data_IF_103406203350
#
_entry.id   IF_103406203350
#
_cell.length_a   1.000
_cell.length_b   1.000
_cell.length_c   1.000
_cell.angle_alpha   90.00
_cell.angle_beta   90.00
_cell.angle_gamma   90.00
#
_symmetry.space_group_name_H-M   'P 1'
#
loop_
_entity.id
_entity.type
_entity.pdbx_description
1 polymer ?
#
# COMPACT_ATOMS: atom_id res chain seq x y z
N UNK A 1 -25.85 2.41 42.27
CA UNK A 1 -24.21 2.59 41.90
C UNK A 1 -24.20 1.80 40.49
N UNK A 2 -24.34 0.55 40.90
CA UNK A 2 -24.61 -0.36 39.32
C UNK A 2 -25.31 0.27 38.04
N UNK A 3 -26.86 0.26 38.75
CA UNK A 3 -27.57 1.24 37.59
C UNK A 3 -27.38 2.49 36.90
N UNK A 4 -26.09 3.15 37.65
CA UNK A 4 -25.78 4.31 36.72
C UNK A 4 -24.55 4.55 35.86
N UNK A 5 -24.07 3.00 36.30
CA UNK A 5 -22.59 2.44 35.62
C UNK A 5 -23.48 2.30 34.22
N UNK A 6 -24.21 1.18 34.46
CA UNK A 6 -25.17 0.05 33.22
C UNK A 6 -25.95 1.33 32.48
N UNK A 7 -26.40 2.42 32.87
CA UNK A 7 -26.82 3.61 32.10
C UNK A 7 -25.96 4.63 31.59
N UNK A 8 -24.83 4.63 32.08
CA UNK A 8 -23.65 5.50 31.31
C UNK A 8 -23.07 4.39 29.92
N UNK A 9 -23.00 3.29 30.62
CA UNK A 9 -22.41 2.08 29.48
C UNK A 9 -23.39 2.22 28.34
N UNK A 10 -24.64 2.49 28.28
CA UNK A 10 -25.73 2.08 27.47
C UNK A 10 -25.86 3.09 26.50
N UNK A 11 -25.62 4.31 27.30
CA UNK A 11 -25.26 5.86 26.55
C UNK A 11 -24.60 6.06 25.75
N UNK A 12 -23.32 5.86 26.26
CA UNK A 12 -22.12 6.01 25.23
C UNK A 12 -22.01 4.97 23.98
N UNK A 13 -22.85 3.44 24.23
CA UNK A 13 -22.63 2.78 23.32
C UNK A 13 -24.06 3.39 22.36
N UNK A 14 -25.37 3.62 23.01
CA UNK A 14 -25.91 4.85 21.34
C UNK A 14 -25.74 6.01 20.58
N UNK A 15 -24.86 6.49 21.41
CA UNK A 15 -24.08 7.49 20.95
C UNK A 15 -23.20 7.45 20.22
N UNK A 16 -22.08 5.78 20.44
CA UNK A 16 -21.14 5.41 19.21
C UNK A 16 -21.94 5.25 17.89
N UNK A 17 -23.16 4.43 17.90
CA UNK A 17 -24.55 4.14 16.92
C UNK A 17 -24.61 5.04 16.02
N UNK A 18 -25.21 6.27 16.42
CA UNK A 18 -25.66 7.63 16.54
C UNK A 18 -24.42 8.28 15.86
N UNK A 19 -23.09 8.23 15.81
CA UNK A 19 -22.04 8.76 15.61
C UNK A 19 -22.12 7.65 14.28
N UNK A 20 -21.84 6.70 14.18
CA UNK A 20 -21.46 5.78 12.65
C UNK A 20 -22.71 6.34 11.95
N UNK A 21 -24.15 6.51 12.19
CA UNK A 21 -25.63 6.68 11.41
C UNK A 21 -24.88 8.19 10.66
N UNK A 22 -24.63 8.94 11.14
CA UNK A 22 -24.34 10.33 10.81
C UNK A 22 -23.19 10.50 10.19
N UNK A 23 -22.08 9.77 10.48
CA UNK A 23 -20.74 9.90 9.73
C UNK A 23 -20.35 8.78 8.64
N UNK A 24 -20.67 9.13 7.02
CA UNK A 24 -20.27 8.19 6.32
C UNK A 24 -18.72 7.99 5.70
N UNK A 25 -18.20 8.40 6.92
CA UNK A 25 -16.17 8.58 6.84
C UNK A 25 -16.23 7.64 8.01
N UNK A 26 -16.68 7.19 9.12
CA UNK A 26 -16.75 7.05 10.18
C UNK A 26 -17.73 5.30 9.40
N UNK A 27 -18.83 5.42 8.56
CA UNK A 27 -19.17 4.37 7.99
C UNK A 27 -18.04 3.41 7.43
N UNK A 28 -16.90 3.89 6.29
CA UNK A 28 -15.70 3.03 6.39
C UNK A 28 -14.92 2.12 7.28
N UNK A 29 -15.23 2.94 8.72
CA UNK A 29 -14.30 1.72 9.74
C UNK A 29 -15.81 0.87 10.25
N UNK A 30 -16.78 1.15 9.62
CA UNK A 30 -17.98 0.81 10.20
C UNK A 30 -18.07 -0.82 10.84
N UNK A 31 -17.26 -1.88 10.02
CA UNK A 31 -17.37 -2.95 10.78
C UNK A 31 -16.19 -3.16 12.33
N UNK A 32 -15.97 -2.02 12.58
CA UNK A 32 -14.73 -2.48 13.82
C UNK A 32 -15.87 -1.64 15.28
N UNK A 33 -16.84 -0.25 14.54
CA UNK A 33 -17.42 0.33 15.42
C UNK A 33 -18.84 -0.55 16.14
N UNK A 34 -19.41 -0.79 14.89
CA UNK A 34 -21.02 -1.83 15.09
C UNK A 34 -20.62 -2.77 16.13
N UNK A 35 -19.55 -3.54 15.84
CA UNK A 35 -19.26 -4.92 16.57
C UNK A 35 -18.89 -3.68 18.11
N UNK A 36 -18.35 -2.81 18.50
CA UNK A 36 -17.89 -2.15 19.67
C UNK A 36 -19.20 -1.43 20.32
N UNK A 37 -20.44 -1.26 19.58
CA UNK A 37 -21.41 -0.27 20.13
C UNK A 37 -22.24 -1.61 20.83
N UNK A 38 -22.09 -3.15 20.02
CA UNK A 38 -22.91 -3.88 20.89
C UNK A 38 -21.98 -4.75 21.49
N UNK A 39 -20.75 -4.46 21.91
CA UNK A 39 -20.11 -4.78 23.21
C UNK A 39 -20.23 -4.01 24.35
N UNK A 40 -20.35 -2.67 24.42
CA UNK A 40 -20.83 -1.84 25.17
C UNK A 40 -22.43 -2.15 26.02
N UNK A 41 -23.30 -2.86 24.85
CA UNK A 41 -24.28 -2.99 25.49
C UNK A 41 -24.43 -4.46 26.08
N UNK A 42 -23.91 -5.32 25.84
CA UNK A 42 -23.54 -6.73 26.80
C UNK A 42 -22.61 -6.39 28.23
N UNK A 43 -22.06 -5.66 27.73
CA UNK A 43 -21.07 -4.77 28.82
C UNK A 43 -22.32 -4.43 30.07
N UNK A 44 -22.75 -3.64 29.39
CA UNK A 44 -23.81 -2.57 30.53
C UNK A 44 -25.24 -3.58 31.13
N UNK A 45 -25.55 -5.10 30.34
CA UNK A 45 -26.35 -5.82 30.41
C UNK A 45 -25.52 -6.55 31.84
N UNK A 46 -24.40 -6.70 31.58
CA UNK A 46 -23.57 -7.47 32.58
C UNK A 46 -23.40 -6.72 34.22
N UNK A 47 -22.96 -5.55 34.00
CA UNK A 47 -23.35 -4.07 34.98
C UNK A 47 -24.30 -4.34 35.76
N UNK A 48 -25.70 -4.30 34.99
CA UNK A 48 -26.59 -4.49 35.71
C UNK A 48 -27.68 -5.43 36.22
N UNK A 49 -26.59 -6.80 35.58
CA UNK A 49 -26.84 -8.09 36.83
C UNK A 49 -25.92 -7.95 37.63
N UNK A 50 -24.92 -7.10 37.89
CA UNK A 50 -24.01 -7.29 38.58
C UNK A 50 -22.66 -7.92 39.12
N UNK A 51 -22.45 -8.77 37.37
CA UNK A 51 -21.55 -9.13 37.14
C UNK A 51 -19.93 -8.42 36.92
N UNK A 52 -19.28 -8.54 37.62
CA UNK A 52 -18.51 -7.25 37.27
C UNK A 52 -17.17 -8.35 37.89
N UNK A 53 -16.45 -8.98 37.34
CA UNK A 53 -15.12 -9.52 37.03
C UNK A 53 -14.49 -8.74 36.59
N UNK A 54 -13.19 -9.63 36.33
CA UNK A 54 -11.66 -9.57 36.14
C UNK A 54 -11.93 -9.24 34.23
N UNK A 55 -12.50 -9.90 33.97
CA UNK A 55 -12.67 -10.10 32.54
C UNK A 55 -13.43 -9.19 32.00
N UNK A 56 -14.63 -8.56 32.52
CA UNK A 56 -15.52 -7.46 32.05
C UNK A 56 -14.34 -6.23 32.05
N UNK A 57 -13.88 -6.00 33.12
CA UNK A 57 -12.71 -4.99 33.49
C UNK A 57 -11.67 -4.53 32.05
N UNK A 58 -11.19 -6.05 31.54
CA UNK A 58 -10.08 -6.24 30.51
C UNK A 58 -10.92 -6.11 29.21
N UNK A 59 -12.36 -6.08 29.08
CA UNK A 59 -12.81 -6.01 27.93
C UNK A 59 -13.16 -4.54 27.67
N UNK A 60 -13.46 -3.88 28.94
CA UNK A 60 -13.50 -2.31 29.27
C UNK A 60 -12.38 -1.92 28.38
N UNK A 61 -11.13 -2.40 28.87
CA UNK A 61 -10.31 -1.76 28.61
C UNK A 61 -9.14 -1.77 27.16
N UNK A 62 -10.15 -3.08 26.72
CA UNK A 62 -9.76 -2.98 25.08
C UNK A 62 -10.97 -2.31 24.40
N UNK A 63 -11.94 -2.47 24.85
CA UNK A 63 -12.98 -1.43 24.06
C UNK A 63 -12.46 0.10 24.07
N UNK A 64 -12.06 0.30 25.11
CA UNK A 64 -11.58 1.86 25.35
C UNK A 64 -10.24 2.10 24.18
N UNK A 65 -9.41 1.27 24.05
CA UNK A 65 -8.07 1.35 23.16
C UNK A 65 -8.67 1.29 21.66
N UNK A 66 -9.61 0.87 21.11
CA UNK A 66 -10.63 0.86 20.08
C UNK A 66 -11.00 1.81 20.17
N UNK A 67 -11.62 2.78 20.80
CA UNK A 67 -12.07 3.79 20.65
C UNK A 67 -10.75 4.80 20.59
N UNK A 68 -9.84 4.71 21.42
CA UNK A 68 -9.08 5.88 21.28
C UNK A 68 -8.03 5.85 19.75
N UNK A 69 -8.47 4.21 19.20
CA UNK A 69 -7.86 4.24 18.01
C UNK A 69 -8.58 4.50 16.26
N UNK A 70 -9.93 4.65 16.68
CA UNK A 70 -11.00 5.05 16.17
C UNK A 70 -11.25 6.14 15.70
N UNK A 71 -10.81 7.15 16.88
CA UNK A 71 -10.74 8.85 16.73
C UNK A 71 -9.77 9.14 15.97
N UNK A 72 -8.39 8.41 16.28
CA UNK A 72 -7.48 8.63 15.75
C UNK A 72 -7.14 8.15 13.91
N UNK A 73 -7.68 7.73 13.77
CA UNK A 73 -8.28 7.01 12.60
C UNK A 73 -9.07 7.93 11.88
N UNK A 74 -9.78 8.05 12.51
CA UNK A 74 -10.38 9.00 11.72
C UNK A 74 -10.43 10.60 11.79
N UNK A 75 -9.52 11.59 12.43
CA UNK A 75 -8.41 12.16 12.20
C UNK A 75 -7.81 12.15 11.24
N UNK A 76 -6.89 11.09 11.31
CA UNK A 76 -5.22 10.83 10.38
C UNK A 76 -5.93 11.09 8.80
N UNK A 77 -7.58 10.38 8.84
CA UNK A 77 -8.06 10.68 7.16
C UNK A 77 -8.43 11.85 6.80
N UNK A 78 -9.11 12.43 7.65
CA UNK A 78 -8.87 13.88 7.11
C UNK A 78 -7.45 14.83 7.00
N UNK A 79 -6.57 14.13 6.97
CA UNK A 79 -5.01 14.92 7.10
C UNK A 79 -4.60 14.54 5.70
N UNK A 80 -5.07 13.11 5.53
CA UNK A 80 -4.22 11.96 4.46
C UNK A 80 -4.71 12.58 3.08
N UNK A 81 -3.52 13.13 2.43
CA UNK A 81 -3.35 13.15 0.94
C UNK A 81 -3.74 11.78 0.25
N UNK A 82 -4.62 11.06 0.12
CA UNK A 82 -4.51 10.17 -0.97
C UNK A 82 -4.26 10.35 -2.21
N UNK A 83 -3.13 8.97 -2.38
CA UNK A 83 -2.84 9.37 -3.75
C UNK A 83 -3.34 8.75 -4.62
N UNK A 84 -3.56 9.63 -5.41
CA UNK A 84 -4.95 9.18 -7.17
C UNK A 84 -3.55 8.51 -7.73
N UNK A 85 -3.61 7.44 -7.97
CA UNK A 85 -3.20 6.64 -9.26
C UNK A 85 -4.12 7.49 -10.46
N UNK A 86 -3.04 8.11 -11.14
CA UNK A 86 -3.28 8.85 -12.23
C UNK A 86 -2.81 7.42 -13.54
N UNK A 87 -3.67 6.73 -14.05
CA UNK A 87 -3.96 5.71 -14.90
C UNK A 87 -3.10 6.77 -16.51
N UNK A 88 -2.20 6.61 -16.85
CA UNK A 88 -1.73 7.04 -17.72
C UNK A 88 -2.55 6.85 -19.33
N UNK A 89 -3.09 7.76 -19.28
CA UNK A 89 -3.14 7.89 -20.66
C UNK A 89 -2.86 6.88 -22.24
N UNK A 90 -3.34 6.57 -22.91
CA UNK A 90 -3.05 5.84 -23.79
C UNK A 90 -2.29 6.93 -25.15
N UNK A 91 -1.22 7.74 -24.39
CA UNK A 91 -0.76 8.69 -25.77
C UNK A 91 -0.08 7.60 -26.72
N UNK A 92 -0.68 7.46 -27.96
CA UNK A 92 0.55 6.74 -29.05
C UNK A 92 1.23 7.98 -28.89
N UNK A 93 2.69 7.53 -28.25
CA UNK A 93 4.14 7.99 -28.48
C UNK A 93 4.28 7.96 -29.89
N UNK A 94 4.51 9.09 -31.03
CA UNK A 94 5.45 8.82 -32.23
C UNK A 94 6.46 8.00 -31.54
N UNK A 95 6.84 6.96 -32.37
CA UNK A 95 8.45 6.33 -32.23
C UNK A 95 9.09 7.22 -33.18
N UNK A 96 10.18 7.15 -32.40
CA UNK A 96 11.26 7.99 -33.90
C UNK A 96 11.68 6.94 -34.53
N UNK A 97 11.84 7.41 -36.02
CA UNK A 97 11.84 6.71 -37.37
C UNK A 97 12.98 5.42 -36.64
N UNK A 98 13.35 4.49 -37.38
CA UNK A 98 13.80 3.55 -37.41
C UNK A 98 15.51 3.72 -37.65
N UNK A 99 16.46 3.67 -36.36
CA UNK A 99 17.86 4.42 -36.81
C UNK A 99 18.28 3.61 -38.56
N UNK A 100 18.47 4.40 -39.39
CA UNK A 100 19.38 3.62 -40.88
C UNK A 100 20.73 3.72 -40.05
N UNK A 101 21.05 2.66 -39.38
CA UNK A 101 22.63 2.50 -39.53
C UNK A 101 22.99 2.00 -40.90
N UNK A 102 23.28 3.16 -41.31
CA UNK A 102 24.74 3.10 -43.11
C UNK A 102 25.47 2.04 -42.25
N UNK A 103 25.26 1.08 -43.14
CA UNK A 103 26.89 0.08 -42.99
C UNK A 103 28.19 0.83 -43.73
N UNK A 104 28.55 1.51 -43.06
CA UNK A 104 30.04 1.94 -43.31
C UNK A 104 30.63 0.29 -44.17
N UNK A 105 31.00 0.50 -45.39
CA UNK A 105 31.63 -0.72 -45.93
C UNK A 105 33.20 -0.73 -45.14
N UNK A 106 32.91 -1.13 -44.19
CA UNK A 106 33.82 -1.13 -43.52
C UNK A 106 35.03 -2.36 -44.20
N UNK A 107 35.99 -1.95 -45.07
CA UNK A 107 36.39 -2.60 -45.99
C UNK A 107 37.40 -3.49 -44.86
N UNK A 108 37.25 -5.02 -45.62
CA UNK A 108 38.27 -5.94 -44.75
C UNK A 108 39.46 -5.89 -44.49
N UNK A 109 40.24 -4.77 -45.65
CA UNK A 109 41.57 -4.10 -45.71
C UNK A 109 42.14 -3.12 -44.61
N UNK A 110 40.74 -2.75 -44.21
CA UNK A 110 40.80 -1.41 -42.94
C UNK A 110 40.81 -2.06 -41.36
N UNK A 111 40.09 -3.31 -41.61
CA UNK A 111 39.87 -4.16 -40.47
C UNK A 111 41.42 -4.87 -40.53
N UNK A 112 41.83 -4.89 -41.10
CA UNK A 112 43.59 -6.05 -41.28
C UNK A 112 44.52 -4.97 -40.68
N UNK A 113 44.36 -4.08 -41.34
CA UNK A 113 45.60 -2.71 -40.96
C UNK A 113 45.16 -2.45 -39.57
N UNK A 114 43.98 -2.14 -38.66
CA UNK A 114 43.92 -1.70 -37.47
C UNK A 114 43.94 -2.90 -36.63
N UNK A 115 43.70 -4.29 -36.96
CA UNK A 115 44.60 -5.15 -36.27
C UNK A 115 45.85 -5.24 -35.85
N UNK A 116 46.61 -5.08 -36.77
CA UNK A 116 48.24 -4.74 -36.68
C UNK A 116 48.76 -3.82 -36.44
N UNK A 117 48.00 -2.75 -36.17
CA UNK A 117 48.45 -1.48 -35.93
C UNK A 117 48.14 -1.99 -34.10
N UNK A 118 47.26 -1.84 -33.18
CA UNK A 118 46.58 -2.54 -32.34
C UNK A 118 46.75 -3.90 -31.40
N UNK A 119 46.68 -4.39 -32.19
CA UNK A 119 47.08 -6.00 -31.39
C UNK A 119 47.92 -6.26 -31.58
N UNK A 120 48.20 -7.79 -30.71
CA UNK A 120 49.43 -8.38 -31.37
C UNK A 120 49.39 -9.89 -31.95
N UNK A 121 50.07 -10.19 -32.69
CA UNK A 121 49.67 -11.20 -33.52
C UNK A 121 49.08 -12.43 -33.11
N UNK A 122 49.22 -12.96 -31.64
CA UNK A 122 48.43 -13.68 -30.96
C UNK A 122 46.87 -13.70 -30.98
N UNK A 123 46.53 -12.61 -30.82
CA UNK A 123 45.02 -12.47 -30.69
C UNK A 123 44.45 -12.09 -32.09
N UNK A 124 44.91 -11.88 -33.67
CA UNK A 124 44.13 -11.67 -34.37
C UNK A 124 43.07 -12.82 -34.70
N UNK A 125 43.31 -14.00 -34.43
CA UNK A 125 42.74 -15.04 -34.71
C UNK A 125 41.79 -15.17 -33.82
N UNK A 126 41.93 -14.98 -32.50
CA UNK A 126 40.73 -14.93 -31.49
C UNK A 126 39.94 -13.97 -31.96
N UNK A 127 40.14 -12.57 -32.26
CA UNK A 127 39.27 -11.96 -32.73
C UNK A 127 38.57 -11.81 -34.07
N UNK A 128 39.05 -11.94 -35.11
CA UNK A 128 38.07 -12.78 -36.01
C UNK A 128 37.36 -13.68 -35.75
N UNK A 129 37.43 -14.72 -35.26
CA UNK A 129 36.40 -15.85 -34.43
C UNK A 129 35.70 -14.97 -34.00
N UNK A 130 35.92 -13.79 -32.69
CA UNK A 130 34.18 -13.85 -32.30
C UNK A 130 33.48 -12.23 -33.23
N UNK A 131 34.58 -12.10 -33.95
CA UNK A 131 33.04 -11.11 -34.76
C UNK A 131 32.31 -11.98 -36.15
N UNK A 132 33.08 -12.92 -36.25
CA UNK A 132 31.99 -13.85 -37.30
C UNK A 132 31.22 -14.20 -36.46
N UNK A 133 31.03 -14.72 -35.00
CA UNK A 133 30.29 -15.23 -34.29
C UNK A 133 28.93 -14.01 -34.00
N UNK A 134 29.54 -12.55 -34.33
CA UNK A 134 28.26 -11.16 -34.44
C UNK A 134 28.07 -11.67 -35.42
N UNK A 135 28.24 -11.56 -36.82
CA UNK A 135 28.09 -11.25 -37.95
C UNK A 135 26.67 -12.28 -38.42
N UNK A 136 26.34 -13.56 -37.78
CA UNK A 136 25.18 -14.24 -38.16
C UNK A 136 23.71 -13.91 -36.93
#
# INVERSE_FOLDING_TARGET
MMERLSAEQERLGENLKRTLEENPEAKKAMGRLDELSKEMKEIAEQIKKGEIDTELLDRQKRILSRMLDAQRSIHKRDFSKKRKAETPEQKLYESPPELKLEKSEFEYKDFLKYLNENYPPEYHKLIKKYLESIEK
#
